data_IF_788115762749
#
_entry.id   IF_788115762749
#
_cell.length_a   1.000
_cell.length_b   1.000
_cell.length_c   1.000
_cell.angle_alpha   90.00
_cell.angle_beta   90.00
_cell.angle_gamma   90.00
#
_symmetry.space_group_name_H-M   'P 1'
#
loop_
_entity.id
_entity.type
_entity.pdbx_description
1 polymer ?
#
# COMPACT_ATOMS: atom_id res chain seq x y z
N UNK A 1 -5.01 -11.21 -18.51
CA UNK A 1 -5.20 -12.05 -17.01
C UNK A 1 -4.68 -11.37 -15.98
N UNK A 2 -5.67 -11.37 -14.91
CA UNK A 2 -5.83 -10.31 -13.36
C UNK A 2 -4.73 -11.14 -12.76
N UNK A 3 -3.57 -10.69 -12.33
CA UNK A 3 -2.61 -11.21 -11.06
C UNK A 3 -3.50 -10.80 -10.30
N UNK A 4 -4.41 -11.55 -9.86
CA UNK A 4 -4.76 -11.55 -8.18
C UNK A 4 -3.76 -12.31 -7.53
N UNK A 5 -2.65 -13.08 -7.73
CA UNK A 5 -1.27 -13.73 -6.65
C UNK A 5 -0.92 -12.46 -5.58
N UNK A 6 -0.55 -11.52 -6.75
CA UNK A 6 -0.08 -10.50 -5.81
C UNK A 6 -0.85 -9.35 -4.88
N UNK A 7 -0.45 -9.52 -3.40
CA UNK A 7 -1.28 -7.95 -2.81
C UNK A 7 -1.07 -6.82 -3.29
N UNK A 8 -2.27 -6.07 -3.19
CA UNK A 8 -2.35 -4.61 -3.75
C UNK A 8 -2.51 -3.69 -2.56
N UNK A 9 -1.17 -2.87 -2.59
CA UNK A 9 -0.50 -2.40 -1.12
C UNK A 9 -1.68 -0.63 -2.29
N UNK A 10 -2.71 -0.33 -1.22
CA UNK A 10 -3.14 0.65 -1.22
C UNK A 10 -3.02 2.19 -0.72
N UNK A 11 -2.24 3.32 -1.10
CA UNK A 11 -1.88 4.74 -0.83
C UNK A 11 -2.92 5.49 -0.87
N UNK A 12 -3.93 5.89 0.53
CA UNK A 12 -4.71 6.97 0.88
C UNK A 12 -4.10 8.39 0.76
N UNK A 13 -3.82 8.79 -0.17
CA UNK A 13 -3.09 10.44 -0.11
C UNK A 13 -4.14 11.78 -0.52
N UNK A 14 -4.03 12.69 -0.46
CA UNK A 14 -4.07 13.91 -0.44
C UNK A 14 -3.11 15.18 -0.71
N UNK A 15 -3.29 15.78 -1.92
CA UNK A 15 -1.97 16.67 -2.20
C UNK A 15 -1.47 18.12 -1.20
N UNK A 16 -2.81 17.94 -0.28
CA UNK A 16 -3.08 19.01 0.68
C UNK A 16 -2.30 18.68 2.00
N UNK A 17 -1.57 16.78 1.87
CA UNK A 17 -1.28 16.78 3.24
C UNK A 17 0.34 16.50 2.87
N UNK A 18 1.06 17.56 3.78
CA UNK A 18 2.45 17.38 3.55
C UNK A 18 3.21 15.50 3.70
N UNK A 19 3.09 15.35 5.21
CA UNK A 19 3.04 13.69 5.67
C UNK A 19 3.04 12.54 4.43
N UNK A 20 1.63 12.77 4.02
CA UNK A 20 1.29 12.04 2.68
C UNK A 20 1.94 12.12 1.68
N UNK A 21 2.86 13.43 0.78
CA UNK A 21 3.13 13.89 -0.10
C UNK A 21 4.59 13.46 -0.02
N UNK A 22 5.22 13.24 1.30
CA UNK A 22 6.61 12.93 1.42
C UNK A 22 6.53 11.13 1.49
N UNK A 23 5.46 10.11 2.00
CA UNK A 23 5.45 9.46 1.36
C UNK A 23 5.54 8.68 0.35
N UNK A 24 5.29 9.39 -0.78
CA UNK A 24 5.16 9.17 -1.89
C UNK A 24 6.47 8.42 -2.62
N UNK A 25 7.59 9.12 -2.31
CA UNK A 25 8.98 8.55 -2.72
C UNK A 25 9.07 7.09 -2.30
N UNK A 26 8.86 7.56 -0.70
CA UNK A 26 9.50 5.97 -0.20
C UNK A 26 8.47 4.41 -1.20
N UNK A 27 7.17 5.09 -1.06
CA UNK A 27 6.12 3.65 -1.97
C UNK A 27 6.33 3.58 -3.19
N UNK A 28 6.79 4.58 -3.65
CA UNK A 28 7.47 3.85 -5.28
C UNK A 28 8.38 3.34 -5.16
N UNK A 29 9.26 3.85 -4.59
CA UNK A 29 10.80 2.95 -4.14
C UNK A 29 10.09 1.51 -4.14
N UNK A 30 9.52 1.22 -3.05
CA UNK A 30 9.00 -0.21 -2.34
C UNK A 30 8.42 -0.59 -3.64
N UNK A 31 7.45 -0.33 -4.35
CA UNK A 31 7.08 -0.80 -5.23
C UNK A 31 7.72 -1.17 -6.83
N UNK A 32 9.04 -0.46 -6.63
CA UNK A 32 10.04 -1.00 -7.97
C UNK A 32 10.72 -2.29 -7.44
N UNK A 33 10.95 -2.20 -5.72
CA UNK A 33 11.07 -3.08 -5.21
C UNK A 33 10.93 -4.43 -4.94
N UNK A 34 9.59 -4.26 -4.86
CA UNK A 34 8.75 -5.25 -4.50
C UNK A 34 7.79 -5.88 -6.15
N UNK A 35 8.31 -5.41 -6.79
CA UNK A 35 7.19 -5.30 -7.83
C UNK A 35 6.59 -7.01 -8.31
N UNK A 36 7.54 -7.81 -8.12
CA UNK A 36 7.01 -9.18 -8.22
C UNK A 36 6.25 -9.68 -6.97
N UNK A 37 6.12 -9.12 -5.85
CA UNK A 37 5.56 -9.32 -4.67
C UNK A 37 3.95 -8.99 -4.45
N UNK A 38 4.41 -7.79 -4.86
CA UNK A 38 3.16 -6.83 -4.67
C UNK A 38 2.78 -5.60 -6.01
N UNK A 39 1.14 -4.78 -5.87
CA UNK A 39 0.63 -3.78 -6.71
C UNK A 39 0.48 -2.70 -6.13
N UNK A 40 1.28 -1.44 -6.29
CA UNK A 40 0.48 -0.25 -5.73
C UNK A 40 -0.36 0.62 -6.34
N UNK A 41 -1.08 0.86 -5.45
CA UNK A 41 -2.29 2.04 -6.08
C UNK A 41 -2.60 3.02 -5.22
N UNK A 42 -2.26 4.20 -5.59
CA UNK A 42 -2.53 5.16 -4.97
C UNK A 42 -3.94 6.04 -5.16
N UNK A 43 -4.66 6.37 -4.36
CA UNK A 43 -5.95 7.05 -4.37
C UNK A 43 -5.46 8.43 -3.41
N UNK A 44 -5.96 9.06 -4.41
CA UNK A 44 -6.44 11.02 -3.82
C UNK A 44 -7.64 10.76 -3.41
N UNK A 45 -7.74 11.07 -1.84
CA UNK A 45 -9.20 10.91 -1.55
C UNK A 45 -10.08 12.40 -1.61
N UNK A 46 -9.13 13.56 -2.13
CA UNK A 46 -10.31 14.20 -2.47
C UNK A 46 -10.80 14.48 -3.85
N UNK A 47 -9.97 13.35 -4.69
CA UNK A 47 -10.80 12.49 -5.71
C UNK A 47 -11.80 11.73 -5.73
N UNK A 48 -11.47 10.97 -5.06
CA UNK A 48 -11.73 9.48 -4.69
C UNK A 48 -12.88 9.31 -3.34
N UNK A 49 -13.74 10.36 -2.63
CA UNK A 49 -14.55 10.58 -1.59
C UNK A 49 -15.16 9.18 -1.06
N UNK A 50 -15.53 8.67 -2.16
CA UNK A 50 -16.29 7.32 -1.97
C UNK A 50 -15.58 6.07 -1.83
N UNK A 51 -13.83 5.99 -2.33
CA UNK A 51 -13.32 4.96 -2.01
C UNK A 51 -12.57 5.09 -0.52
N UNK A 52 -12.30 6.40 -0.19
CA UNK A 52 -11.66 6.65 1.13
C UNK A 52 -13.20 6.56 2.24
N UNK A 53 -14.34 6.50 1.90
CA UNK A 53 -15.66 6.00 2.91
C UNK A 53 -15.40 4.35 3.18
N UNK A 54 -15.58 3.81 1.73
CA UNK A 54 -15.32 2.45 1.82
C UNK A 54 -14.24 1.77 2.36
N UNK A 55 -13.44 2.75 2.49
CA UNK A 55 -11.79 1.92 3.39
C UNK A 55 -12.28 2.48 4.57
N UNK A 56 -13.10 3.31 5.17
CA UNK A 56 -12.55 4.04 6.73
C UNK A 56 -11.88 4.85 6.64
N UNK A 57 -11.37 5.48 5.48
CA UNK A 57 -9.91 6.12 5.56
C UNK A 57 -10.50 7.93 6.35
N UNK A 58 -10.17 7.51 7.72
CA UNK A 58 -10.32 9.06 8.73
C UNK A 58 -9.23 9.85 8.29
N UNK A 59 -7.71 9.36 8.18
CA UNK A 59 -6.83 10.13 7.93
C UNK A 59 -5.94 10.62 6.64
N UNK A 60 -5.03 10.87 6.66
CA UNK A 60 -3.68 10.87 5.54
C UNK A 60 -2.77 11.26 5.90
N UNK A 61 -1.87 10.16 5.67
CA UNK A 61 -1.74 9.19 4.63
C UNK A 61 -2.13 8.00 5.46
N UNK A 62 -2.86 6.91 4.53
CA UNK A 62 -2.88 5.55 5.45
C UNK A 62 -3.04 4.48 4.02
N UNK A 63 -2.06 3.57 4.60
CA UNK A 63 -2.24 2.26 3.82
C UNK A 63 -2.79 1.37 4.31
N UNK A 64 -3.64 0.77 3.01
CA UNK A 64 -4.18 -0.68 3.20
C UNK A 64 -3.67 -1.22 2.41
N UNK A 65 -3.65 -2.77 2.97
CA UNK A 65 -3.14 -3.68 2.18
C UNK A 65 -4.27 -4.80 1.90
N UNK A 66 -4.15 -4.92 0.48
CA UNK A 66 -5.35 -6.18 0.02
C UNK A 66 -4.79 -7.54 -0.46
N UNK A 67 -5.20 -8.22 0.34
CA UNK A 67 -5.17 -9.75 -0.69
C UNK A 67 -6.01 -10.69 -0.06
N UNK A 68 -6.06 -11.25 -1.84
CA UNK A 68 -7.72 -12.21 -1.82
C UNK A 68 -8.69 -11.30 -2.31
N UNK A 69 -9.49 -10.42 -2.20
CA UNK A 69 -10.12 -8.70 -2.04
C UNK A 69 -10.41 -8.65 -0.60
N UNK A 70 -9.26 -8.85 0.29
CA UNK A 70 -9.58 -8.54 1.91
C UNK A 70 -8.76 -8.08 2.09
N UNK A 71 -9.10 -6.64 3.10
CA UNK A 71 -8.05 -6.31 4.22
C UNK A 71 -7.23 -7.13 4.63
N UNK A 72 -6.07 -7.20 4.43
CA UNK A 72 -5.07 -7.58 4.77
C UNK A 72 -4.54 -7.25 6.07
N UNK A 73 -3.94 -5.69 6.16
CA UNK A 73 -3.42 -5.08 7.12
C UNK A 73 -3.73 -3.78 6.75
N UNK A 74 -3.59 -2.50 7.91
CA UNK A 74 -3.84 -1.37 7.69
C UNK A 74 -2.73 -0.66 8.26
N UNK A 75 -2.42 0.56 8.06
CA UNK A 75 -1.52 1.60 8.92
C UNK A 75 -2.13 3.28 8.43
N UNK A 76 -2.87 3.58 9.80
CA UNK A 76 -3.12 4.62 9.90
C UNK A 76 -2.27 5.79 10.04
N UNK A 77 -1.87 6.74 9.24
CA UNK A 77 -1.48 8.05 9.57
C UNK A 77 -0.02 7.91 9.05
N UNK A 78 0.81 8.72 9.61
CA UNK A 78 2.48 8.61 9.23
C UNK A 78 2.88 7.60 10.40
N UNK A 79 3.83 6.75 9.23
CA UNK A 79 4.33 5.61 9.69
C UNK A 79 5.76 5.38 9.28
N UNK A 80 6.83 4.72 9.93
CA UNK A 80 8.43 4.87 9.57
C UNK A 80 8.25 3.58 8.63
N UNK A 81 9.67 4.08 7.72
CA UNK A 81 9.57 2.55 6.59
C UNK A 81 10.12 1.58 7.09
N UNK A 82 10.59 1.08 8.17
CA UNK A 82 10.60 0.18 9.04
C UNK A 82 9.60 -0.29 9.04
N UNK A 83 8.33 0.18 9.53
CA UNK A 83 7.27 -0.42 10.29
C UNK A 83 6.23 -0.87 8.87
N UNK A 84 6.62 -0.15 7.64
CA UNK A 84 6.14 -0.09 6.28
C UNK A 84 6.42 -1.77 5.97
N UNK A 85 7.71 -1.88 6.09
CA UNK A 85 8.89 -2.96 5.70
C UNK A 85 8.00 -4.15 6.55
N UNK A 86 8.32 -4.11 7.88
CA UNK A 86 7.47 -5.42 8.85
C UNK A 86 6.30 -5.62 8.34
N UNK A 87 5.05 -4.57 7.71
CA UNK A 87 3.96 -5.54 7.45
C UNK A 87 3.86 -6.15 6.28
N UNK A 88 4.63 -5.97 5.09
CA UNK A 88 5.12 -6.32 3.82
C UNK A 88 5.23 -8.06 3.94
N UNK A 89 6.70 -7.46 4.92
CA UNK A 89 7.08 -8.99 5.20
C UNK A 89 6.56 -10.01 5.98
N UNK A 90 5.61 -9.51 6.45
CA UNK A 90 4.30 -10.52 7.05
C UNK A 90 3.67 -10.62 6.38
N UNK A 91 3.05 -9.90 5.21
CA UNK A 91 2.31 -10.45 4.81
C UNK A 91 2.16 -10.72 3.26
N UNK A 92 3.71 -10.38 2.36
CA UNK A 92 3.85 -10.59 1.14
C UNK A 92 4.02 -11.89 0.83
N UNK A 93 3.63 -12.86 -0.31
CA UNK A 93 4.60 -14.37 -0.73
C UNK A 93 5.89 -14.13 -0.69
N UNK A 94 6.69 -15.13 -0.29
CA UNK A 94 7.96 -15.24 -0.46
C UNK A 94 8.14 -15.32 -2.02
N UNK A 95 9.43 -14.98 -2.24
CA UNK A 95 9.61 -15.09 -3.55
C UNK A 95 10.38 -16.46 -3.85
N UNK A 96 10.25 -17.16 -4.91
CA UNK A 96 10.38 -18.49 -5.12
C UNK A 96 12.20 -18.14 -5.07
N UNK A 97 12.75 -19.20 -4.51
CA UNK A 97 14.98 -18.86 -5.20
C UNK A 97 14.25 -19.56 -6.24
N UNK A 98 15.31 -18.65 -7.11
CA UNK A 98 15.63 -19.35 -8.41
C UNK A 98 16.21 -20.43 -8.45
N UNK A 99 15.53 -21.27 -9.55
CA UNK A 99 15.69 -22.40 -9.14
C UNK A 99 17.43 -23.22 -9.47
N UNK A 100 17.53 -23.60 -8.50
CA UNK A 100 18.91 -24.31 -8.69
C UNK A 100 19.05 -25.00 -9.44
#
# INVERSE_FOLDING_TARGET
MIDEARPLLVFFFSERSGPARRMESLLAHLARKERERMRLRRIDVDLRPDLAERFRVAEVPTLVLVKERRVAARLDGRVSSPRIEAMLEQHLPALEPAAA
#
